data_IF_159438033121
#
_entry.id   IF_159438033121
#
_cell.length_a   1.000
_cell.length_b   1.000
_cell.length_c   1.000
_cell.angle_alpha   90.00
_cell.angle_beta   90.00
_cell.angle_gamma   90.00
#
_symmetry.space_group_name_H-M   'P 1'
#
loop_
_entity.id
_entity.type
_entity.pdbx_description
1 polymer ?
#
# COMPACT_ATOMS: atom_id res chain seq x y z
N UNK A 1 -8.40 8.63 -3.21
CA UNK A 1 -7.95 7.94 -4.40
C UNK A 1 -9.37 7.19 -4.55
N UNK A 2 -9.38 7.80 -5.76
CA UNK A 2 -11.20 7.17 -6.18
C UNK A 2 -10.87 5.69 -6.61
N UNK A 3 -12.39 5.37 -6.57
CA UNK A 3 -12.35 3.60 -7.04
C UNK A 3 -11.50 2.92 -8.55
N UNK A 4 -12.09 4.16 -9.54
CA UNK A 4 -11.60 3.74 -10.95
C UNK A 4 -10.41 4.17 -10.92
N UNK A 5 -9.77 4.74 -10.18
CA UNK A 5 -7.79 5.18 -9.82
C UNK A 5 -7.41 3.90 -9.57
N UNK A 6 -7.95 3.45 -8.23
CA UNK A 6 -7.62 2.69 -7.64
C UNK A 6 -7.52 1.12 -8.20
N UNK A 7 -8.51 0.84 -9.06
CA UNK A 7 -8.93 -0.31 -9.67
C UNK A 7 -7.86 -0.41 -11.16
N UNK A 8 -7.70 0.92 -11.66
CA UNK A 8 -6.73 1.65 -12.86
C UNK A 8 -5.17 1.14 -12.70
N UNK A 9 -4.47 1.27 -10.87
CA UNK A 9 -3.65 0.90 -10.82
C UNK A 9 -3.03 -0.54 -10.47
N UNK A 10 -4.46 -1.10 -9.97
CA UNK A 10 -4.03 -2.45 -9.43
C UNK A 10 -3.75 -2.39 -8.36
N UNK A 11 -4.11 -1.56 -7.55
CA UNK A 11 -3.99 -0.79 -6.12
C UNK A 11 -2.74 -1.36 -5.60
N UNK A 12 -2.07 -1.71 -4.17
CA UNK A 12 -1.03 -1.77 -3.86
C UNK A 12 -0.41 -2.86 -4.34
N UNK A 13 1.05 -3.02 -4.49
CA UNK A 13 1.74 -4.20 -4.41
C UNK A 13 1.76 -5.29 -2.92
N UNK A 14 1.83 -6.26 -3.19
CA UNK A 14 1.41 -7.21 -2.39
C UNK A 14 3.00 -8.18 -1.75
N UNK A 15 3.82 -7.74 -2.26
CA UNK A 15 5.21 -8.17 -2.33
C UNK A 15 6.19 -7.51 -1.14
N UNK A 16 5.33 -6.26 -0.53
CA UNK A 16 5.92 -5.64 0.51
C UNK A 16 6.25 -6.19 2.31
N UNK A 17 7.25 -6.69 2.54
CA UNK A 17 7.00 -7.52 3.65
C UNK A 17 8.18 -6.68 4.20
N UNK A 18 8.04 -5.77 5.67
CA UNK A 18 8.70 -5.24 6.22
C UNK A 18 8.55 -3.44 5.73
N UNK A 19 9.20 -3.24 6.14
CA UNK A 19 8.85 -1.59 6.37
C UNK A 19 9.98 -1.22 4.95
N UNK A 20 9.29 -0.29 4.23
CA UNK A 20 9.64 0.71 3.14
C UNK A 20 9.29 0.50 1.67
N UNK A 21 9.18 1.47 0.84
CA UNK A 21 9.15 1.54 -0.25
C UNK A 21 7.97 0.97 -0.79
N UNK A 22 6.97 0.79 -0.49
CA UNK A 22 5.26 0.11 -1.15
C UNK A 22 4.83 1.70 -1.36
N UNK A 23 5.06 2.82 -0.67
CA UNK A 23 4.43 4.16 -1.08
C UNK A 23 5.13 4.73 -2.40
N UNK A 24 6.52 4.12 -2.73
CA UNK A 24 6.97 4.65 -3.65
C UNK A 24 6.42 3.89 -4.53
N UNK A 25 6.26 2.56 -4.97
CA UNK A 25 5.80 1.22 -5.36
C UNK A 25 4.36 2.38 -6.25
N UNK A 26 3.36 2.46 -4.82
CA UNK A 26 2.51 3.21 -5.59
C UNK A 26 2.51 4.59 -6.12
N UNK A 27 3.41 5.27 -6.22
CA UNK A 27 3.98 6.39 -7.26
C UNK A 27 4.09 6.35 -8.35
N UNK A 28 4.86 5.01 -8.41
CA UNK A 28 5.18 4.55 -9.79
C UNK A 28 4.05 3.95 -10.37
N UNK A 29 2.54 3.69 -9.96
CA UNK A 29 1.44 3.28 -10.33
C UNK A 29 0.90 3.95 -11.08
N UNK A 30 0.89 5.09 -9.91
CA UNK A 30 0.15 6.46 -10.33
C UNK A 30 0.80 7.23 -11.50
N UNK A 31 1.87 7.29 -11.63
CA UNK A 31 2.21 8.01 -12.80
C UNK A 31 2.83 7.06 -13.68
N UNK A 32 3.12 5.84 -14.21
CA UNK A 32 2.43 4.67 -15.06
C UNK A 32 1.46 5.10 -16.37
N UNK A 33 0.39 5.42 -14.88
CA UNK A 33 -1.09 4.94 -15.74
C UNK A 33 -1.57 6.30 -16.05
N UNK A 34 -0.47 7.44 -15.92
CA UNK A 34 -0.87 9.26 -16.11
C UNK A 34 -2.18 9.59 -15.17
N UNK A 35 -1.73 9.08 -13.84
CA UNK A 35 -2.99 9.84 -12.80
C UNK A 35 -1.81 11.30 -12.49
N UNK A 36 -2.51 12.26 -11.73
CA UNK A 36 -2.08 13.30 -11.54
C UNK A 36 -1.84 13.15 -9.90
N UNK A 37 -1.21 13.23 -9.19
CA UNK A 37 -0.91 13.46 -7.63
C UNK A 37 -1.20 14.68 -7.54
N UNK A 38 -2.32 14.90 -6.65
CA UNK A 38 -3.10 16.11 -6.13
C UNK A 38 -2.69 16.68 -4.46
N UNK A 39 -2.23 17.40 -4.09
CA UNK A 39 -1.72 17.84 -3.02
C UNK A 39 -1.73 19.36 -2.70
N UNK A 40 -2.91 19.40 -1.30
CA UNK A 40 -3.63 20.81 -0.90
C UNK A 40 -2.62 21.87 -0.27
N UNK A 41 -2.87 22.49 -0.67
CA UNK A 41 -1.89 23.70 -0.12
C UNK A 41 -1.40 23.69 1.41
N UNK A 42 -0.07 23.85 2.03
CA UNK A 42 0.82 23.18 2.85
C UNK A 42 0.31 23.90 4.13
N UNK A 43 -0.38 25.09 4.06
CA UNK A 43 -0.91 25.87 4.90
C UNK A 43 -2.06 25.53 5.73
N UNK A 44 -2.73 24.18 5.28
CA UNK A 44 -4.10 23.67 5.59
C UNK A 44 -3.55 22.38 6.15
N UNK A 45 -2.73 21.98 5.28
CA UNK A 45 -2.61 20.28 4.90
C UNK A 45 -1.73 19.72 5.88
N UNK A 46 -1.40 20.18 7.26
CA UNK A 46 -0.99 19.99 7.96
C UNK A 46 -1.09 18.79 9.29
N UNK A 47 0.04 17.65 9.54
CA UNK A 47 0.01 16.55 10.08
C UNK A 47 1.07 16.34 11.30
N UNK A 48 0.08 16.20 12.28
CA UNK A 48 0.69 15.68 13.54
C UNK A 48 1.26 14.34 13.23
N UNK A 49 2.25 13.52 13.59
CA UNK A 49 2.61 12.11 13.77
C UNK A 49 2.43 11.51 15.28
N UNK A 50 1.87 10.85 15.72
CA UNK A 50 2.04 10.37 17.35
C UNK A 50 3.51 9.52 17.36
N UNK A 51 3.58 9.57 19.03
CA UNK A 51 5.45 9.08 18.91
C UNK A 51 5.19 7.57 18.72
N UNK A 52 6.36 7.06 17.89
CA UNK A 52 6.60 5.71 17.51
C UNK A 52 8.25 5.16 17.52
N UNK A 53 8.49 4.37 17.59
CA UNK A 53 9.54 3.89 17.50
C UNK A 53 9.85 3.25 15.91
N UNK A 54 11.33 4.05 15.77
CA UNK A 54 11.70 3.73 14.28
C UNK A 54 11.66 2.15 14.12
N UNK A 55 11.20 2.06 12.72
CA UNK A 55 10.93 0.45 12.19
C UNK A 55 12.81 0.38 11.70
N UNK A 56 13.13 -0.63 11.75
CA UNK A 56 14.26 -1.65 10.78
C UNK A 56 14.06 -1.44 9.34
N UNK A 57 14.63 -0.74 8.61
CA UNK A 57 13.92 -1.04 6.86
C UNK A 57 14.34 -2.08 6.32
N UNK A 58 13.47 -2.89 5.51
CA UNK A 58 13.77 -3.71 4.55
C UNK A 58 14.64 -3.43 3.90
N UNK A 59 16.18 -4.56 3.80
CA UNK A 59 17.63 -4.27 2.79
C UNK A 59 16.74 -4.89 1.68
N UNK A 60 15.92 -5.98 0.98
CA UNK A 60 15.25 -5.81 0.20
C UNK A 60 14.22 -4.91 -0.64
N UNK A 61 14.18 -3.75 0.17
CA UNK A 61 13.02 -2.62 -1.00
C UNK A 61 13.38 -2.21 -1.92
N UNK A 62 14.55 -2.08 -1.88
CA UNK A 62 15.28 -1.19 -3.73
C UNK A 62 15.02 -2.81 -4.79
N UNK A 63 15.43 -3.86 -4.20
CA UNK A 63 14.86 -5.00 -5.60
C UNK A 63 13.57 -4.80 -6.29
N UNK A 64 12.77 -4.95 -4.50
CA UNK A 64 11.09 -4.81 -5.56
C UNK A 64 10.79 -3.68 -5.48
N UNK A 65 11.43 -2.49 -5.27
CA UNK A 65 10.96 -1.08 -5.41
C UNK A 65 11.43 -1.30 -7.63
N UNK A 66 12.84 -1.58 -7.90
CA UNK A 66 13.21 -1.25 -9.11
C UNK A 66 12.15 -2.29 -10.26
N UNK A 67 11.64 -3.23 -9.68
CA UNK A 67 10.70 -4.22 -10.35
C UNK A 67 9.57 -3.98 -10.47
N UNK A 68 8.92 -2.77 -10.16
CA UNK A 68 7.56 -2.07 -9.96
C UNK A 68 7.15 -1.94 -11.04
N UNK A 69 7.41 -1.63 -12.05
CA UNK A 69 7.00 -1.09 -12.95
C UNK A 69 6.55 -2.08 -14.64
N UNK A 70 6.77 -3.30 -13.84
CA UNK A 70 7.15 -4.69 -14.74
C UNK A 70 5.94 -5.06 -13.77
N UNK A 71 5.88 -5.38 -12.71
CA UNK A 71 4.75 -6.32 -11.49
C UNK A 71 3.65 -5.28 -11.65
N UNK A 72 3.08 -4.07 -11.99
CA UNK A 72 2.08 -3.70 -11.40
C UNK A 72 0.64 -4.64 -11.96
N UNK A 73 1.08 -5.13 -13.75
CA UNK A 73 -0.53 -5.67 -13.57
C UNK A 73 -0.50 -7.23 -13.65
N UNK A 74 0.30 -8.26 -12.54
CA UNK A 74 0.68 -8.95 -11.97
C UNK A 74 0.29 -9.33 -10.86
N UNK A 75 0.68 -8.19 -10.13
CA UNK A 75 0.51 -7.87 -8.38
C UNK A 75 0.40 -6.59 -7.96
N UNK A 76 -0.87 -6.80 -7.39
CA UNK A 76 -1.78 -6.06 -6.44
C UNK A 76 -2.95 -6.60 -6.26
N UNK A 77 -4.21 -5.74 -6.65
CA UNK A 77 -5.72 -6.34 -6.32
C UNK A 77 -6.19 -7.36 -6.70
N UNK A 78 -5.82 -7.53 -7.92
CA UNK A 78 -6.22 -9.61 -8.50
C UNK A 78 -5.09 -10.39 -8.52
N UNK A 79 -4.70 -10.38 -7.38
CA UNK A 79 -3.56 -11.57 -7.37
C UNK A 79 -3.31 -11.74 -5.38
N UNK A 80 -3.95 -10.77 -4.86
CA UNK A 80 -4.03 -10.22 -3.19
C UNK A 80 -4.64 -11.31 -2.47
N UNK A 81 -3.67 -12.39 -1.71
CA UNK A 81 -4.64 -13.67 -0.96
C UNK A 81 -4.93 -13.56 0.13
N UNK A 82 -5.61 -13.40 1.08
CA UNK A 82 -5.61 -13.45 2.13
C UNK A 82 -7.28 -14.15 2.55
N UNK A 83 -6.92 -14.33 4.31
CA UNK A 83 -8.40 -15.26 4.75
C UNK A 83 -8.90 -14.04 6.07
N UNK A 84 -10.28 -13.73 5.45
CA UNK A 84 -10.92 -13.26 6.38
C UNK A 84 -11.20 -14.34 7.74
N UNK A 85 -10.77 -13.58 8.84
CA UNK A 85 -11.14 -14.90 10.33
C UNK A 85 -11.90 -14.15 11.21
N UNK A 86 -12.55 -12.86 11.10
CA UNK A 86 -13.03 -12.45 12.01
C UNK A 86 -13.57 -11.14 11.57
N UNK A 87 -15.12 -10.73 12.00
CA UNK A 87 -15.94 -9.11 11.37
C UNK A 87 -16.82 -9.05 12.58
N UNK A 88 -15.89 -7.91 13.71
CA UNK A 88 -16.74 -7.00 15.05
C UNK A 88 -16.81 -5.63 14.35
N UNK A 89 -18.35 -5.37 14.72
CA UNK A 89 -18.34 -4.27 14.71
C UNK A 89 -18.93 -3.45 16.04
N UNK A 90 -17.87 -2.54 15.98
CA UNK A 90 -17.76 -1.82 17.13
C UNK A 90 -18.54 -0.27 17.04
N UNK A 91 -19.18 0.86 17.89
CA UNK A 91 -20.24 1.74 17.41
C UNK A 91 -19.44 2.61 16.81
N UNK A 92 -18.09 2.82 16.65
CA UNK A 92 -16.91 4.10 15.93
C UNK A 92 -16.33 3.27 14.99
N UNK A 93 -16.17 1.92 14.74
CA UNK A 93 -15.20 1.09 13.80
C UNK A 93 -16.39 -0.07 13.38
N UNK A 94 -15.28 -1.00 12.40
CA UNK A 94 -15.47 -2.13 11.80
C UNK A 94 -14.42 -2.61 11.69
N UNK A 95 -14.08 -3.82 13.03
CA UNK A 95 -12.90 -4.59 12.61
C UNK A 95 -12.57 -5.65 12.04
N UNK A 96 -12.04 -5.74 11.14
CA UNK A 96 -11.74 -6.87 10.38
C UNK A 96 -10.32 -7.44 10.67
N UNK A 97 -10.31 -8.93 11.42
CA UNK A 97 -8.82 -9.73 11.63
C UNK A 97 -8.92 -10.23 10.34
N UNK A 98 -7.40 -10.24 9.56
CA UNK A 98 -7.38 -10.58 8.04
C UNK A 98 -5.92 -11.59 8.52
N UNK A 99 -5.95 -12.59 7.84
CA UNK A 99 -4.51 -13.60 7.86
C UNK A 99 -4.38 -13.10 6.01
N UNK A 100 -3.01 -12.36 6.58
CA UNK A 100 -2.26 -12.16 5.09
C UNK A 100 -1.26 -13.34 4.58
N UNK A 101 -1.15 -14.10 5.28
CA UNK A 101 0.16 -15.43 5.22
C UNK A 101 1.51 -15.21 5.58
N UNK A 102 2.52 -15.52 5.16
CA UNK A 102 3.86 -15.38 5.20
C UNK A 102 4.40 -15.18 4.55
N UNK A 103 5.42 -14.31 4.61
CA UNK A 103 6.36 -13.92 3.50
C UNK A 103 7.04 -15.23 3.08
N UNK A 104 6.99 -15.32 1.72
CA UNK A 104 7.34 -16.83 0.82
C UNK A 104 8.82 -16.46 0.72
N UNK A 105 9.93 -17.01 1.84
CA UNK A 105 11.04 -17.15 1.10
C UNK A 105 11.34 -17.52 0.08
#
# INVERSE_FOLDING_TARGET
MRREHYTLVNGYSTNYWGWGGEDDDMYKRITKKNLILERPPASIARYRMLKHTHQKLNPARMKVLRTAHIRIDSDGVNNVKYKLLNTTFHHLYTHFLIDVGEQRR
#
